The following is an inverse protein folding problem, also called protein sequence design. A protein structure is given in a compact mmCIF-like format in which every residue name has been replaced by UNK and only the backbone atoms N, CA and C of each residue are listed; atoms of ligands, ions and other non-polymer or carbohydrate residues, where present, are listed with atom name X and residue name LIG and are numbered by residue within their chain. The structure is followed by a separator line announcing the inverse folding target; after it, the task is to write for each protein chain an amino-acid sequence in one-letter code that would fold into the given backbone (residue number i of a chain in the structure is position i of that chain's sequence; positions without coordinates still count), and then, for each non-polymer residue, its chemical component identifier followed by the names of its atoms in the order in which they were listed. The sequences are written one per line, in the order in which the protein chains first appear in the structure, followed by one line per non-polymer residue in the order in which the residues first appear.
data_IF_734526116172
#
_entry.id   IF_734526116172
#
_cell.length_a   1.000
_cell.length_b   1.000
_cell.length_c   1.000
_cell.angle_alpha   90.00
_cell.angle_beta   90.00
_cell.angle_gamma   90.00
#
_symmetry.space_group_name_H-M   'P 1'
#
loop_
_entity.id
_entity.type
_entity.pdbx_description
1 polymer ?
#
# COMPACT_ATOMS: atom_id res chain seq x y z
N UNK A 1 11.32 7.04 -49.00
CA UNK A 1 12.44 7.15 -47.93
C UNK A 1 10.92 6.18 -46.64
N UNK A 2 11.48 4.92 -46.63
CA UNK A 2 10.62 4.36 -45.49
C UNK A 2 10.94 4.51 -43.87
N UNK A 3 10.64 4.90 -42.74
CA UNK A 3 10.92 5.32 -41.77
C UNK A 3 10.45 4.09 -40.86
N UNK A 4 11.42 2.96 -40.02
CA UNK A 4 11.14 1.71 -39.44
C UNK A 4 11.09 2.38 -38.28
N UNK A 5 10.10 2.21 -37.38
CA UNK A 5 9.81 2.72 -35.93
C UNK A 5 10.19 1.00 -35.43
N UNK A 6 11.27 1.32 -34.55
CA UNK A 6 11.95 0.17 -33.83
C UNK A 6 11.02 0.08 -32.17
N UNK A 7 10.12 -0.31 -32.03
CA UNK A 7 9.70 -0.67 -30.94
C UNK A 7 10.71 -1.74 -30.15
N UNK A 8 10.62 -0.78 -29.07
CA UNK A 8 11.39 -1.62 -27.51
C UNK A 8 11.00 -2.11 -26.77
N UNK A 9 10.61 -3.28 -26.84
CA UNK A 9 9.61 -4.00 -25.47
C UNK A 9 10.94 -4.36 -24.91
N UNK A 10 10.67 -3.21 -23.53
CA UNK A 10 11.15 -3.70 -22.25
C UNK A 10 10.82 -5.03 -21.50
N UNK A 11 11.02 -6.15 -21.30
CA UNK A 11 10.56 -7.28 -20.47
C UNK A 11 11.58 -6.84 -18.94
N UNK A 12 10.64 -6.20 -18.03
CA UNK A 12 10.78 -6.80 -16.86
C UNK A 12 10.45 -8.15 -16.57
N UNK A 13 11.41 -8.54 -16.11
CA UNK A 13 11.24 -10.25 -15.84
C UNK A 13 11.48 -9.68 -14.25
N UNK A 14 10.99 -9.53 -13.17
CA UNK A 14 11.65 -9.53 -11.84
C UNK A 14 11.27 -11.24 -11.35
N UNK A 15 12.08 -12.04 -11.45
CA UNK A 15 11.82 -13.06 -10.59
C UNK A 15 12.11 -12.96 -9.02
N UNK A 16 11.28 -13.07 -8.59
CA UNK A 16 11.16 -13.32 -7.29
C UNK A 16 11.57 -14.56 -6.79
N UNK A 17 12.77 -14.69 -6.73
CA UNK A 17 13.28 -16.55 -6.27
C UNK A 17 12.59 -16.55 -4.26
N UNK A 18 11.69 -17.06 -4.35
CA UNK A 18 11.14 -17.41 -2.56
C UNK A 18 11.93 -18.38 -2.62
N UNK A 19 12.93 -18.27 -1.14
CA UNK A 19 13.99 -19.41 -1.31
C UNK A 19 13.02 -20.09 0.01
N UNK A 20 12.38 -21.07 -0.39
CA UNK A 20 11.66 -21.95 1.12
C UNK A 20 13.08 -22.57 2.01
N UNK A 21 13.28 -21.61 2.83
CA UNK A 21 13.91 -22.83 3.69
C UNK A 21 13.28 -23.24 4.96
N UNK A 22 12.65 -24.80 4.53
CA UNK A 22 11.96 -25.58 5.22
C UNK A 22 13.33 -25.73 6.42
N UNK A 23 13.39 -24.98 7.52
CA UNK A 23 14.08 -25.18 8.78
C UNK A 23 12.98 -26.05 9.56
N UNK A 24 14.03 -26.70 10.46
CA UNK A 24 13.45 -27.89 11.55
C UNK A 24 12.63 -27.17 12.19
N UNK A 25 11.14 -27.90 12.29
CA UNK A 25 10.25 -27.48 13.12
C UNK A 25 10.73 -27.63 14.68
N UNK A 26 11.20 -26.74 15.21
CA UNK A 26 12.31 -26.72 16.58
C UNK A 26 11.73 -25.42 17.15
N UNK A 27 11.11 -25.54 18.34
CA UNK A 27 10.75 -24.17 19.84
C UNK A 27 11.14 -23.07 19.25
N UNK A 28 10.10 -22.41 18.98
CA UNK A 28 10.17 -21.01 19.14
C UNK A 28 10.42 -19.74 17.96
N UNK A 29 9.67 -20.74 16.98
CA UNK A 29 9.51 -19.87 15.73
C UNK A 29 8.65 -18.26 15.95
N UNK A 30 9.31 -17.43 15.78
CA UNK A 30 8.21 -15.72 16.60
C UNK A 30 7.44 -15.44 14.69
N UNK A 31 6.15 -15.28 15.05
CA UNK A 31 5.59 -14.54 14.44
C UNK A 31 6.08 -13.40 13.15
N UNK A 32 5.25 -13.35 12.23
CA UNK A 32 5.95 -13.01 10.61
C UNK A 32 4.78 -11.91 10.95
N UNK A 33 4.23 -10.59 10.87
CA UNK A 33 2.98 -9.95 10.74
C UNK A 33 4.40 -8.85 9.01
N UNK A 34 3.94 -9.16 7.83
CA UNK A 34 3.78 -8.46 7.22
C UNK A 34 3.15 -7.19 6.76
N UNK A 35 3.45 -5.89 6.39
CA UNK A 35 2.32 -5.20 5.88
C UNK A 35 2.57 -4.31 4.44
N UNK A 36 1.39 -4.38 3.71
CA UNK A 36 1.61 -3.82 2.40
C UNK A 36 0.88 -2.61 2.59
N UNK A 37 1.51 -1.85 1.86
CA UNK A 37 0.94 -0.47 1.52
C UNK A 37 0.40 0.06 0.03
N UNK A 38 -0.91 -0.07 -0.39
CA UNK A 38 -1.17 -0.13 -1.87
C UNK A 38 -1.69 1.17 -1.39
N UNK A 39 -1.45 2.39 -2.77
CA UNK A 39 -1.44 3.46 -3.24
C UNK A 39 -2.53 3.63 -4.91
N UNK A 40 -3.38 4.36 -5.05
CA UNK A 40 -4.51 4.05 -5.59
C UNK A 40 -4.52 5.72 -6.20
N UNK A 41 -4.45 6.01 -7.64
CA UNK A 41 -4.92 7.22 -7.68
C UNK A 41 -3.87 8.17 -8.09
N UNK A 42 -3.96 9.58 -7.54
CA UNK A 42 -3.13 10.84 -7.91
C UNK A 42 -2.80 11.21 -7.12
N UNK A 43 -1.20 10.56 -6.58
CA UNK A 43 -0.83 11.06 -5.10
C UNK A 43 -0.39 11.84 -5.02
N UNK A 44 -0.46 13.58 -4.17
CA UNK A 44 0.82 14.60 -4.23
C UNK A 44 2.04 14.48 -4.07
N UNK A 45 2.71 14.75 -4.63
CA UNK A 45 4.61 14.56 -4.70
C UNK A 45 4.78 14.34 -3.24
N UNK A 46 5.60 13.69 -2.17
CA UNK A 46 6.14 13.43 -0.65
C UNK A 46 5.18 13.52 0.34
N UNK A 47 4.08 12.70 -0.33
CA UNK A 47 3.07 11.96 0.43
C UNK A 47 4.02 10.43 1.19
N UNK A 48 3.19 11.19 2.89
CA UNK A 48 4.16 10.07 3.50
C UNK A 48 2.94 9.30 4.01
N UNK A 49 2.73 8.00 4.73
CA UNK A 49 1.90 7.18 5.43
C UNK A 49 2.55 6.59 6.85
N UNK A 50 1.71 6.83 7.42
CA UNK A 50 2.15 5.85 9.03
C UNK A 50 1.23 4.82 9.09
N UNK A 51 1.74 3.41 9.76
CA UNK A 51 0.63 2.67 9.96
C UNK A 51 1.13 2.12 10.90
N UNK A 52 0.32 2.12 11.74
CA UNK A 52 0.90 1.97 13.25
C UNK A 52 -0.36 -0.03 13.59
N UNK A 53 0.52 -0.55 14.31
CA UNK A 53 0.69 -1.70 14.75
C UNK A 53 0.40 -2.13 16.39
N UNK A 54 -0.64 -2.11 17.02
CA UNK A 54 -0.33 -2.22 18.33
C UNK A 54 -0.86 -3.44 18.72
N UNK A 55 -0.23 -3.93 19.77
CA UNK A 55 -0.57 -5.73 20.43
C UNK A 55 -0.64 -5.97 21.67
N UNK A 56 -1.80 -6.15 21.96
CA UNK A 56 -2.03 -6.71 23.20
C UNK A 56 -1.90 -8.02 24.10
N UNK A 57 -1.60 -8.09 24.65
CA UNK A 57 -2.05 -9.49 25.23
C UNK A 57 -2.04 -9.67 27.15
N UNK A 58 -2.07 -10.83 27.60
CA UNK A 58 -2.35 -11.33 28.84
C UNK A 58 -0.79 -11.23 29.83
N UNK A 59 -0.16 -10.80 28.99
CA UNK A 59 1.34 -11.22 29.76
C UNK A 59 1.26 -9.35 30.30
N UNK A 60 0.53 -8.50 29.57
CA UNK A 60 0.78 -6.92 30.12
C UNK A 60 2.49 -6.46 28.89
N UNK A 61 2.89 -7.15 28.26
CA UNK A 61 3.56 -6.78 27.18
C UNK A 61 2.88 -6.18 26.26
N UNK A 62 2.89 -4.79 25.86
CA UNK A 62 2.45 -3.84 24.67
C UNK A 62 3.75 -3.73 23.49
N UNK A 63 3.25 -4.40 22.13
CA UNK A 63 4.18 -4.45 21.04
C UNK A 63 3.74 -4.00 20.44
N UNK A 64 4.77 -2.43 19.96
CA UNK A 64 4.10 -1.36 19.01
C UNK A 64 4.87 -1.27 17.74
N UNK A 65 4.39 -1.80 16.78
CA UNK A 65 5.42 -1.26 15.28
C UNK A 65 4.83 -0.31 14.40
N UNK A 66 5.25 0.44 14.09
CA UNK A 66 5.34 1.60 13.06
C UNK A 66 5.97 1.43 11.93
N UNK A 67 5.43 1.68 10.85
CA UNK A 67 5.42 1.79 9.21
C UNK A 67 5.10 2.50 8.58
N UNK A 68 6.36 3.27 7.77
CA UNK A 68 6.22 4.52 7.11
C UNK A 68 6.32 4.05 5.29
N UNK A 69 5.75 4.54 4.72
CA UNK A 69 5.36 4.56 3.56
C UNK A 69 5.94 5.58 2.72
N UNK A 70 6.17 5.58 1.11
CA UNK A 70 6.17 6.84 0.48
C UNK A 70 4.69 6.56 -0.06
N UNK A 71 4.79 7.67 -0.84
CA UNK A 71 3.77 7.95 -2.42
C UNK A 71 3.47 6.27 -3.20
N UNK A 72 4.55 5.88 -3.58
CA UNK A 72 4.86 4.58 -4.40
C UNK A 72 3.78 3.50 -3.34
N UNK A 73 3.77 3.48 -2.27
CA UNK A 73 3.23 2.34 -1.21
C UNK A 73 5.06 1.53 -0.95
N UNK A 74 4.63 -0.01 -0.64
CA UNK A 74 5.49 -0.80 -0.73
C UNK A 74 4.85 -1.69 0.24
N UNK A 75 5.88 -2.68 0.51
CA UNK A 75 5.72 -4.13 2.05
C UNK A 75 6.67 -3.73 2.97
N UNK A 76 6.70 -3.96 4.03
CA UNK A 76 8.05 -3.82 5.10
C UNK A 76 7.14 -5.23 6.09
N UNK A 77 7.26 -5.66 6.68
CA UNK A 77 8.02 -6.46 7.66
C UNK A 77 8.31 -6.57 9.33
N UNK A 78 7.25 -6.93 10.26
CA UNK A 78 8.01 -6.92 11.42
C UNK A 78 7.79 -8.48 11.84
N UNK A 79 8.79 -8.72 13.47
CA UNK A 79 8.48 -9.83 13.78
C UNK A 79 8.09 -9.51 15.24
N UNK A 80 6.90 -10.58 15.53
CA UNK A 80 5.87 -10.39 16.54
C UNK A 80 6.17 -11.94 17.59
N UNK A 81 5.77 -11.74 18.35
CA UNK A 81 6.61 -12.66 19.96
C UNK A 81 5.54 -13.11 20.06
N UNK A 82 5.64 -14.64 20.28
CA UNK A 82 4.66 -15.92 19.86
C UNK A 82 3.75 -15.72 21.70
N UNK A 83 3.52 -15.24 22.07
CA UNK A 83 2.44 -14.95 23.16
C UNK A 83 1.45 -14.60 22.74
N UNK A 84 0.20 -15.03 23.46
CA UNK A 84 -1.28 -14.73 23.12
C UNK A 84 -1.67 -13.11 22.97
N UNK A 85 -2.48 -12.99 22.19
CA UNK A 85 -1.96 -11.17 21.69
C UNK A 85 -2.95 -11.37 20.77
N UNK A 86 -4.18 -9.90 20.98
CA UNK A 86 -4.91 -9.42 19.87
C UNK A 86 -3.99 -7.97 19.42
N UNK A 87 -3.48 -7.78 18.00
CA UNK A 87 -3.23 -6.82 17.72
C UNK A 87 -4.32 -6.00 16.59
N UNK A 88 -4.16 -4.70 16.71
CA UNK A 88 -4.83 -3.91 16.05
C UNK A 88 -4.04 -2.94 14.80
N UNK A 89 -4.62 -2.41 13.31
CA UNK A 89 -3.62 -1.98 12.40
C UNK A 89 -4.44 -0.52 12.40
N UNK A 90 -3.99 0.20 12.50
CA UNK A 90 -4.02 1.56 12.54
C UNK A 90 -3.19 2.84 11.56
N UNK A 91 -4.07 3.11 10.36
CA UNK A 91 -3.39 4.32 9.88
C UNK A 91 -3.44 5.58 10.02
N UNK A 92 -2.15 6.06 10.86
CA UNK A 92 -2.14 7.14 11.51
C UNK A 92 -2.04 8.44 10.38
N UNK A 93 -1.23 8.44 9.47
CA UNK A 93 -0.99 9.56 8.19
C UNK A 93 -1.59 8.82 7.23
N UNK A 94 -2.95 9.19 6.67
CA UNK A 94 -2.83 8.91 5.40
C UNK A 94 -2.79 9.80 4.32
N UNK A 95 -2.35 10.81 4.10
CA UNK A 95 -2.02 11.57 2.92
C UNK A 95 -2.92 12.32 2.77
N UNK A 96 -3.84 12.55 3.40
CA UNK A 96 -5.18 13.14 2.66
C UNK A 96 -5.57 12.16 1.72
N UNK A 97 -5.74 11.28 1.71
CA UNK A 97 -6.42 10.22 1.10
C UNK A 97 -8.13 10.31 1.00
N UNK A 98 -8.80 9.81 -0.46
CA UNK A 98 -10.31 10.47 0.21
C UNK A 98 -11.22 9.11 0.80
N UNK A 99 -10.47 8.33 0.86
CA UNK A 99 -10.79 6.39 1.39
C UNK A 99 -9.69 5.80 1.51
N UNK A 100 -9.69 4.94 2.64
CA UNK A 100 -9.00 4.08 3.34
C UNK A 100 -9.40 2.87 3.57
N UNK A 101 -9.03 1.49 3.29
CA UNK A 101 -9.49 0.43 3.66
C UNK A 101 -8.19 -0.80 3.71
N UNK A 102 -8.57 -2.02 4.57
CA UNK A 102 -7.74 -2.89 5.23
C UNK A 102 -8.13 -4.18 4.64
N UNK A 103 -7.31 -5.16 4.56
CA UNK A 103 -7.60 -5.97 4.23
C UNK A 103 -6.60 -7.38 4.99
N UNK A 104 -7.04 -7.81 6.00
CA UNK A 104 -6.43 -9.12 6.19
C UNK A 104 -6.34 -10.27 6.06
N UNK A 105 -4.91 -11.03 5.88
CA UNK A 105 -4.86 -12.22 5.54
C UNK A 105 -3.89 -13.05 6.13
N UNK A 106 -4.41 -14.46 6.41
CA UNK A 106 -3.54 -15.71 6.85
C UNK A 106 -2.38 -16.20 6.07
N UNK A 107 -1.62 -15.66 5.96
CA UNK A 107 -0.79 -16.90 4.64
C UNK A 107 -0.50 -18.11 5.05
N UNK A 108 0.51 -18.04 7.23
CA UNK A 108 0.95 -18.99 7.26
C UNK A 108 -0.18 -19.30 8.92
N UNK A 109 -0.71 -19.98 9.21
CA UNK A 109 -1.64 -19.66 10.39
C UNK A 109 -0.96 -20.12 11.47
N UNK A 110 0.29 -20.99 11.30
CA UNK A 110 1.25 -21.36 12.27
C UNK A 110 0.43 -22.71 13.42
N UNK A 111 1.71 -23.30 14.50
CA UNK A 111 0.69 -24.70 15.03
C UNK A 111 -0.69 -23.90 15.77
N UNK A 112 -0.76 -22.40 16.61
CA UNK A 112 -1.76 -22.09 17.20
C UNK A 112 -2.92 -21.45 16.55
N UNK A 113 -2.96 -21.75 15.60
CA UNK A 113 -4.17 -20.84 14.11
C UNK A 113 -4.45 -19.57 14.31
N UNK A 114 -3.23 -18.63 14.12
CA UNK A 114 -3.50 -17.37 13.74
C UNK A 114 -4.56 -17.05 13.19
N UNK A 115 -5.83 -15.83 13.56
CA UNK A 115 -6.75 -15.57 12.82
C UNK A 115 -7.12 -14.20 12.52
N UNK A 116 -7.47 -13.37 11.32
CA UNK A 116 -8.20 -12.26 11.21
C UNK A 116 -9.68 -12.19 11.93
N UNK A 117 -9.40 -11.35 12.91
CA UNK A 117 -10.93 -11.04 13.12
C UNK A 117 -11.40 -10.28 13.01
N UNK A 118 -10.91 -8.97 12.21
CA UNK A 118 -11.71 -8.10 11.49
C UNK A 118 -10.56 -7.40 10.34
N UNK A 119 -10.87 -7.04 9.61
CA UNK A 119 -10.56 -5.76 8.30
C UNK A 119 -8.87 -5.22 9.13
N UNK A 120 -9.20 -4.97 10.19
CA UNK A 120 -8.06 -4.31 11.13
C UNK A 120 -7.81 -4.73 12.58
N UNK A 121 -8.09 -5.99 12.88
CA UNK A 121 -7.60 -6.79 13.76
C UNK A 121 -7.26 -8.39 13.52
N UNK A 122 -6.29 -8.75 14.03
CA UNK A 122 -6.08 -10.27 14.14
C UNK A 122 -5.47 -11.25 15.58
N UNK A 123 -5.73 -12.10 15.73
CA UNK A 123 -5.21 -12.60 16.80
C UNK A 123 -3.60 -13.53 17.00
N UNK A 124 -3.01 -13.66 17.65
CA UNK A 124 -1.43 -14.55 17.70
C UNK A 124 -1.48 -15.39 18.58
N UNK A 125 -1.58 -16.77 18.57
CA UNK A 125 -1.89 -17.49 19.84
C UNK A 125 -0.48 -17.79 19.76
N UNK A 126 -0.10 -18.02 21.27
CA UNK A 126 1.29 -17.92 22.19
C UNK A 126 1.72 -19.38 22.00
N UNK A 127 1.17 -20.55 21.13
CA UNK A 127 1.40 -21.77 21.27
C UNK A 127 2.59 -21.60 20.07
N UNK A 128 3.83 -21.67 20.11
CA UNK A 128 4.36 -22.49 18.74
C UNK A 128 5.11 -21.46 17.68
N UNK A 129 4.65 -20.51 17.95
CA UNK A 129 5.02 -19.46 16.69
C UNK A 129 5.04 -19.72 15.21
N UNK A 130 5.77 -18.96 14.17
CA UNK A 130 5.42 -19.60 12.91
C UNK A 130 4.68 -19.46 11.93
N UNK A 131 3.32 -18.76 12.90
CA UNK A 131 2.61 -17.72 11.62
C UNK A 131 2.78 -16.41 10.92
N UNK A 132 2.37 -16.44 9.40
CA UNK A 132 2.51 -15.17 8.25
C UNK A 132 1.38 -14.94 8.58
N UNK A 133 0.99 -13.32 8.93
CA UNK A 133 -0.22 -12.61 9.03
C UNK A 133 0.25 -11.33 7.89
N UNK A 134 -0.52 -11.38 6.31
CA UNK A 134 -0.83 -10.31 6.00
C UNK A 134 -1.32 -8.74 5.89
N UNK A 135 -1.32 -7.62 5.99
CA UNK A 135 -1.70 -7.00 6.21
C UNK A 135 -2.08 -5.33 4.88
N UNK A 136 -3.06 -5.91 3.94
CA UNK A 136 -3.17 -4.74 3.18
C UNK A 136 -3.72 -3.29 3.54
N UNK A 137 -3.24 -2.09 3.58
CA UNK A 137 -3.48 -1.05 3.99
C UNK A 137 -4.04 0.04 2.41
N UNK A 138 -5.12 0.64 1.60
CA UNK A 138 -5.12 0.35 0.55
C UNK A 138 -5.54 1.93 0.69
N UNK A 139 -4.90 3.21 0.00
CA UNK A 139 -4.87 4.48 0.28
C UNK A 139 -5.87 5.02 -1.52
N UNK A 140 -6.99 5.01 -1.41
CA UNK A 140 -7.26 6.06 -2.95
C UNK A 140 -7.43 7.33 -2.74
N UNK A 141 -6.91 8.06 -3.84
CA UNK A 141 -6.65 9.49 -3.72
C UNK A 141 -7.90 9.91 -5.18
N UNK A 142 -9.01 10.56 -5.06
CA UNK A 142 -9.36 11.31 -6.07
C UNK A 142 -8.67 11.90 -7.41
N UNK A 143 -9.01 11.85 -8.41
CA UNK A 143 -8.53 12.80 -9.56
C UNK A 143 -8.95 14.01 -9.42
N UNK A 144 -7.96 14.81 -9.74
CA UNK A 144 -8.71 16.68 -9.57
C UNK A 144 -9.39 16.43 -10.78
N UNK A 145 -10.40 17.81 -10.28
CA UNK A 145 -11.54 17.71 -11.19
C UNK A 145 -10.87 17.90 -12.86
N UNK A 146 -11.52 18.00 -13.98
CA UNK A 146 -10.81 18.50 -15.02
C UNK A 146 -10.76 20.15 -15.30
N UNK A 147 -9.72 20.76 -15.94
CA UNK A 147 -9.86 21.89 -15.66
C UNK A 147 -11.06 22.26 -16.48
N UNK A 148 -11.52 23.44 -16.06
CA UNK A 148 -12.76 24.00 -16.55
C UNK A 148 -12.33 24.32 -17.82
N UNK A 149 -13.77 24.16 -18.83
CA UNK A 149 -13.87 24.07 -20.59
C UNK A 149 -12.85 25.91 -20.53
N UNK A 150 -11.72 25.81 -21.13
CA UNK A 150 -10.93 27.51 -21.63
C UNK A 150 -12.09 28.15 -22.63
N UNK A 151 -12.32 29.47 -22.24
CA UNK A 151 -12.99 30.01 -22.89
C UNK A 151 -12.61 30.08 -24.62
N UNK A 152 -13.76 30.03 -25.57
CA UNK A 152 -13.18 30.11 -26.49
C UNK A 152 -12.31 31.01 -27.03
N UNK A 153 -11.51 31.02 -27.48
CA UNK A 153 -10.39 32.39 -27.85
C UNK A 153 -11.73 33.21 -29.14
N UNK A 154 -11.65 34.30 -28.42
CA UNK A 154 -12.16 35.49 -29.11
C UNK A 154 -12.07 35.51 -30.60
N UNK A 155 -12.63 35.51 -31.78
CA UNK A 155 -12.67 35.74 -33.07
C UNK A 155 -12.03 36.73 -33.39
N UNK A 156 -10.94 36.64 -34.43
CA UNK A 156 -9.87 37.58 -34.54
C UNK A 156 -10.73 38.36 -35.19
N UNK A 157 -10.13 40.08 -35.03
CA UNK A 157 -10.66 41.08 -35.61
C UNK A 157 -9.81 40.83 -37.08
N UNK A 158 -11.33 40.88 -37.99
CA UNK A 158 -11.62 41.14 -39.63
C UNK A 158 -10.94 42.27 -40.05
N UNK A 159 -9.86 42.09 -40.31
CA UNK A 159 -8.99 43.28 -41.08
C UNK A 159 -10.15 44.00 -42.14
N UNK A 160 -10.53 45.36 -41.56
CA UNK A 160 -11.25 46.08 -42.62
C UNK A 160 -10.81 46.15 -43.91
N UNK A 161 -11.39 45.97 -44.97
CA UNK A 161 -10.92 45.66 -46.44
C UNK A 161 -10.35 47.52 -46.59
N UNK A 162 -9.40 47.90 -47.61
CA UNK A 162 -9.20 49.16 -47.86
C UNK A 162 -10.30 49.62 -48.21
N UNK A 163 -10.91 50.90 -48.39
CA UNK A 163 -11.68 51.60 -49.17
C UNK A 163 -10.68 52.34 -50.33
N UNK A 164 -10.83 51.61 -51.92
CA UNK A 164 -9.99 52.74 -52.62
C UNK A 164 -11.43 53.83 -52.50
N UNK A 165 -10.95 55.02 -52.95
CA UNK A 165 -11.56 56.37 -52.93
C UNK A 165 -10.67 56.45 -55.10
N UNK A 166 -11.81 56.56 -55.82
CA UNK A 166 -11.58 57.44 -56.98
C UNK A 166 -11.47 58.35 -56.92
#
# INVERSE_FOLDING_TARGET
MRARRSLLAVAVSGGLALSLSAGPAGAGADNTLVVTKVVEGNVPPGTTFTIDVTCEGESMEIQDFEFEFGADGGSDSATVNAVPQECTVTESESGSASAVSYACEVIEPGPGEAECLSDRTFSIPGSGGGAEIEFTVTNTFEEPPPPPPQPAAAPEPVAAAPTFTG
#
